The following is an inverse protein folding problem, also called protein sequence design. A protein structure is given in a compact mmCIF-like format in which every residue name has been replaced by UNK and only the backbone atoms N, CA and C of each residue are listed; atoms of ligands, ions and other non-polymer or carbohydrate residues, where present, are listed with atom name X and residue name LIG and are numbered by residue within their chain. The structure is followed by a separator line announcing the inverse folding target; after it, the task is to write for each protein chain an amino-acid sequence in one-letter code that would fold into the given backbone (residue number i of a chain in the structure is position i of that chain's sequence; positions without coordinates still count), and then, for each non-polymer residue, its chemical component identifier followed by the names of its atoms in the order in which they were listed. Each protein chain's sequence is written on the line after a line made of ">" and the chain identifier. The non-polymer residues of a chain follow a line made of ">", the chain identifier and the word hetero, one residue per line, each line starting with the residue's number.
data_IF_238839244006
#
_entry.id   IF_238839244006
#
_cell.length_a   1.000
_cell.length_b   1.000
_cell.length_c   1.000
_cell.angle_alpha   90.00
_cell.angle_beta   90.00
_cell.angle_gamma   90.00
#
_symmetry.space_group_name_H-M   'P 1'
#
loop_
_entity.id
_entity.type
_entity.pdbx_description
1 polymer ?
#
# COMPACT_ATOMS: atom_id res chain seq x y z
N UNK A 1 55.49 4.44 23.51
CA UNK A 1 55.60 4.02 22.12
C UNK A 1 54.60 2.06 22.24
N UNK A 2 52.98 2.68 22.52
CA UNK A 2 51.89 1.85 22.72
C UNK A 2 52.10 0.78 21.61
N UNK A 3 52.56 0.17 21.40
CA UNK A 3 52.38 -0.93 20.49
C UNK A 3 50.95 -2.03 20.14
N UNK A 4 50.11 -1.11 20.09
CA UNK A 4 48.90 -1.95 19.68
C UNK A 4 49.32 -2.73 17.98
N UNK A 5 49.49 -3.54 18.19
CA UNK A 5 49.46 -4.66 16.48
C UNK A 5 47.87 -4.36 16.60
N UNK A 6 47.37 -3.96 15.98
CA UNK A 6 45.94 -4.02 15.64
C UNK A 6 45.73 -4.53 14.35
N UNK A 7 45.54 -6.24 14.87
CA UNK A 7 45.67 -7.36 13.86
C UNK A 7 43.90 -6.94 13.57
N UNK A 8 43.95 -7.07 12.38
CA UNK A 8 42.45 -6.88 11.38
C UNK A 8 41.65 -7.83 11.73
N UNK A 9 40.87 -7.98 12.91
CA UNK A 9 40.15 -8.61 13.15
C UNK A 9 39.21 -8.65 12.08
N UNK A 10 39.37 -10.00 11.75
CA UNK A 10 38.55 -10.79 11.36
C UNK A 10 36.67 -10.91 11.68
N UNK A 11 35.70 -10.71 10.69
CA UNK A 11 34.44 -10.58 11.00
C UNK A 11 33.96 -12.06 12.42
N UNK A 12 33.04 -11.48 13.46
CA UNK A 12 33.05 -12.60 14.53
C UNK A 12 32.21 -13.68 13.11
N UNK A 13 32.19 -15.37 13.91
CA UNK A 13 31.81 -16.22 13.11
C UNK A 13 30.24 -16.40 13.00
N UNK A 14 29.77 -15.57 14.15
CA UNK A 14 28.10 -15.63 13.69
C UNK A 14 27.62 -14.14 13.35
N UNK A 15 28.94 -13.41 12.41
CA UNK A 15 28.20 -12.80 11.17
C UNK A 15 28.70 -13.26 9.91
N UNK A 16 29.47 -14.12 9.78
CA UNK A 16 29.62 -14.91 8.95
C UNK A 16 28.10 -16.05 8.59
N UNK A 17 28.27 -16.78 9.63
CA UNK A 17 27.06 -17.35 9.57
C UNK A 17 25.86 -17.12 8.72
N UNK A 18 25.74 -15.63 9.39
CA UNK A 18 24.23 -15.15 9.69
C UNK A 18 24.44 -14.73 8.01
N UNK A 19 25.26 -13.97 7.46
CA UNK A 19 25.55 -13.45 6.00
C UNK A 19 25.54 -15.34 5.11
N UNK A 20 26.21 -16.04 5.38
CA UNK A 20 25.73 -17.68 4.28
C UNK A 20 24.14 -17.63 5.15
N UNK A 21 23.65 -17.91 5.91
CA UNK A 21 22.86 -18.38 6.00
C UNK A 21 21.73 -17.67 5.23
N UNK A 22 21.72 -16.38 5.16
CA UNK A 22 20.70 -15.39 4.49
C UNK A 22 20.82 -15.65 2.86
N UNK A 23 22.03 -15.37 2.29
CA UNK A 23 22.62 -15.57 1.09
C UNK A 23 22.01 -17.17 0.35
N UNK A 24 21.88 -18.14 0.87
CA UNK A 24 21.35 -19.89 0.68
C UNK A 24 20.20 -19.19 0.85
N UNK A 25 19.36 -18.83 1.91
CA UNK A 25 18.14 -19.07 1.79
C UNK A 25 17.20 -17.92 0.82
N UNK A 26 18.12 -17.02 0.54
CA UNK A 26 17.45 -16.32 -0.97
C UNK A 26 18.06 -17.01 -1.92
N UNK A 27 18.87 -17.83 -2.42
CA UNK A 27 19.59 -18.94 -3.41
C UNK A 27 18.55 -19.80 -3.91
N UNK A 28 17.99 -20.32 -2.12
CA UNK A 28 16.64 -21.17 -2.52
C UNK A 28 15.53 -21.02 -2.90
N UNK A 29 15.21 -19.38 -2.72
CA UNK A 29 14.09 -19.21 -3.12
C UNK A 29 13.91 -18.80 -4.44
N UNK A 30 14.85 -18.14 -4.79
CA UNK A 30 15.24 -17.37 -5.93
C UNK A 30 16.54 -17.34 -6.52
N UNK A 31 16.72 -18.57 -7.42
CA UNK A 31 17.91 -18.70 -8.02
C UNK A 31 18.48 -17.93 -9.09
N UNK A 32 17.72 -18.03 -9.98
CA UNK A 32 17.58 -16.73 -10.66
C UNK A 32 18.43 -15.47 -10.29
N UNK A 33 18.41 -14.89 -9.31
CA UNK A 33 18.39 -13.40 -8.97
C UNK A 33 20.61 -13.83 -8.54
N UNK A 34 19.98 -15.05 -7.75
CA UNK A 34 21.64 -15.24 -6.94
C UNK A 34 22.49 -15.35 -8.54
N UNK A 35 22.11 -16.13 -9.90
CA UNK A 35 22.90 -16.34 -10.39
C UNK A 35 23.23 -15.33 -11.33
N UNK A 36 22.37 -14.21 -11.53
CA UNK A 36 22.52 -13.18 -12.34
C UNK A 36 23.37 -12.34 -11.14
N UNK A 37 23.50 -12.29 -10.08
CA UNK A 37 23.82 -11.15 -9.68
C UNK A 37 25.45 -12.10 -9.35
N UNK A 38 25.63 -13.65 -9.43
CA UNK A 38 27.51 -14.16 -9.81
C UNK A 38 27.81 -14.10 -10.44
N UNK A 39 26.97 -13.83 -11.89
CA UNK A 39 27.52 -13.24 -12.81
C UNK A 39 28.14 -12.28 -13.34
N UNK A 40 27.45 -11.64 -12.62
CA UNK A 40 27.90 -9.68 -12.82
C UNK A 40 29.30 -9.43 -11.88
N UNK A 41 29.03 -10.14 -10.83
CA UNK A 41 29.62 -10.18 -9.47
C UNK A 41 31.40 -10.69 -10.17
N UNK A 42 31.16 -11.74 -10.78
CA UNK A 42 32.92 -12.21 -11.65
C UNK A 42 33.41 -11.84 -12.60
N UNK A 43 32.29 -11.22 -13.60
CA UNK A 43 32.91 -10.35 -14.38
C UNK A 43 33.47 -9.03 -14.15
N UNK A 44 33.04 -8.20 -12.80
CA UNK A 44 33.82 -7.22 -12.28
C UNK A 44 34.78 -7.55 -11.20
N UNK A 45 34.87 -8.98 -10.92
CA UNK A 45 36.44 -9.31 -9.99
C UNK A 45 37.29 -9.53 -11.45
N UNK A 46 36.80 -10.13 -12.02
CA UNK A 46 38.18 -10.18 -13.18
C UNK A 46 38.49 -8.80 -14.15
N UNK A 47 38.10 -8.49 -13.98
CA UNK A 47 38.17 -7.00 -14.38
C UNK A 47 39.13 -6.28 -13.17
N UNK A 48 38.81 -6.16 -12.15
CA UNK A 48 39.23 -5.54 -10.61
C UNK A 48 41.18 -6.41 -10.87
N UNK A 49 40.98 -8.07 -10.46
CA UNK A 49 42.23 -8.46 -10.73
C UNK A 49 43.41 -8.01 -12.02
N UNK A 50 42.27 -7.74 -12.88
CA UNK A 50 43.67 -7.51 -14.38
C UNK A 50 44.14 -5.94 -14.17
N UNK A 51 43.58 -5.30 -13.22
CA UNK A 51 44.15 -3.83 -13.25
C UNK A 51 45.68 -4.08 -12.36
N UNK A 52 46.93 -3.57 -13.37
CA UNK A 52 48.27 -3.27 -12.73
C UNK A 52 47.96 -3.01 -11.57
N UNK A 53 49.22 -3.72 -10.95
CA UNK A 53 49.46 -3.06 -9.68
C UNK A 53 49.69 -1.75 -8.98
N UNK A 54 50.00 -1.05 -9.68
CA UNK A 54 50.28 0.66 -10.04
C UNK A 54 48.69 1.03 -9.57
N UNK A 55 47.35 0.05 -10.37
CA UNK A 55 46.37 0.79 -10.44
C UNK A 55 45.49 1.44 -8.40
N UNK A 56 45.21 1.82 -8.50
CA UNK A 56 44.30 2.40 -7.25
C UNK A 56 43.46 1.90 -6.95
N UNK A 57 43.34 1.00 -5.72
CA UNK A 57 41.79 0.54 -5.43
C UNK A 57 40.86 1.12 -6.11
N UNK A 58 40.66 2.24 -6.37
CA UNK A 58 39.50 3.15 -6.76
C UNK A 58 39.06 3.12 -8.31
N UNK A 59 40.21 2.48 -8.84
CA UNK A 59 40.05 2.17 -10.23
C UNK A 59 39.02 1.55 -11.25
N UNK A 60 38.74 0.55 -10.03
CA UNK A 60 37.73 -0.74 -10.39
C UNK A 60 36.24 0.13 -10.33
N UNK A 61 36.20 1.05 -9.52
CA UNK A 61 34.84 1.85 -9.71
C UNK A 61 34.98 2.60 -10.65
N UNK A 62 35.32 2.61 -11.69
CA UNK A 62 34.95 3.22 -13.19
C UNK A 62 34.62 2.41 -13.88
N UNK A 63 34.55 1.53 -13.95
CA UNK A 63 34.59 0.05 -15.24
C UNK A 63 33.12 0.12 -15.31
N UNK A 64 33.00 -1.06 -16.38
CA UNK A 64 31.30 -0.72 -16.92
C UNK A 64 30.71 -1.80 -16.06
N UNK A 65 31.71 -3.02 -15.80
CA UNK A 65 31.17 -4.17 -14.59
C UNK A 65 31.07 -3.72 -13.31
N UNK A 66 31.58 -2.71 -12.63
CA UNK A 66 30.99 -1.95 -11.84
C UNK A 66 29.67 -1.32 -11.88
N UNK A 67 29.44 -0.51 -12.75
CA UNK A 67 28.31 0.40 -13.40
C UNK A 67 26.96 -0.68 -13.32
N UNK A 68 27.21 -1.85 -13.55
CA UNK A 68 26.25 -2.81 -14.06
C UNK A 68 25.80 -3.27 -12.61
N UNK A 69 26.65 -3.37 -11.93
CA UNK A 69 25.87 -3.84 -10.35
C UNK A 69 25.65 -2.83 -9.81
N UNK A 70 25.96 -1.77 -9.56
CA UNK A 70 25.62 -0.52 -9.25
C UNK A 70 23.95 0.08 -9.53
N UNK A 71 23.78 -0.28 -10.75
CA UNK A 71 22.40 0.04 -11.13
C UNK A 71 21.45 -0.75 -10.63
N UNK A 72 21.88 -2.60 -10.49
CA UNK A 72 21.08 -3.27 -9.78
C UNK A 72 20.36 -2.63 -8.18
N UNK A 73 20.56 -1.75 -7.43
CA UNK A 73 20.95 -1.07 -6.39
C UNK A 73 20.95 -1.64 -5.35
N UNK A 74 20.25 -1.23 -4.20
CA UNK A 74 20.19 -1.70 -2.56
C UNK A 74 19.79 -3.46 -2.81
N UNK A 75 19.05 -3.89 -3.37
CA UNK A 75 18.32 -5.40 -3.72
C UNK A 75 19.73 -5.96 -3.61
N UNK A 76 21.04 -5.38 -4.03
CA UNK A 76 22.17 -6.88 -4.26
C UNK A 76 22.64 -6.74 -2.91
N UNK A 77 22.73 -5.78 -2.30
CA UNK A 77 23.77 -5.53 -0.83
C UNK A 77 23.81 -6.72 -0.09
N UNK A 78 22.71 -7.51 0.52
CA UNK A 78 22.38 -8.81 0.94
C UNK A 78 24.07 -9.85 0.37
N UNK A 79 23.69 -10.11 -1.30
CA UNK A 79 24.77 -10.69 -1.85
C UNK A 79 26.38 -10.02 -1.57
N UNK A 80 26.52 -8.36 -1.68
CA UNK A 80 27.64 -8.02 -1.38
C UNK A 80 28.15 -8.31 -0.03
N UNK A 81 27.41 -8.13 1.03
CA UNK A 81 27.83 -8.60 2.60
C UNK A 81 28.35 -10.40 2.47
N UNK A 82 27.48 -11.30 2.01
CA UNK A 82 28.10 -12.14 1.59
C UNK A 82 29.20 -12.86 1.26
N UNK A 83 29.80 -11.98 0.24
CA UNK A 83 30.70 -12.05 -0.98
C UNK A 83 32.32 -11.34 0.05
N UNK A 84 31.56 -10.48 0.91
CA UNK A 84 32.81 -10.05 1.86
C UNK A 84 32.52 -10.66 3.17
N UNK A 85 32.10 -11.42 3.26
CA UNK A 85 32.06 -12.54 4.61
C UNK A 85 33.01 -13.52 3.95
N UNK A 86 32.81 -14.47 3.30
CA UNK A 86 33.33 -15.89 2.62
C UNK A 86 35.01 -15.63 2.17
N UNK A 87 35.42 -14.16 1.26
CA UNK A 87 36.92 -14.04 1.18
C UNK A 87 36.96 -12.50 1.43
N UNK A 88 37.32 -12.06 2.30
CA UNK A 88 37.83 -10.48 2.47
C UNK A 88 38.69 -10.36 1.78
N UNK A 89 39.65 -11.06 1.00
CA UNK A 89 40.96 -10.81 0.58
C UNK A 89 40.56 -10.41 -0.85
N UNK A 90 39.55 -11.54 -1.50
CA UNK A 90 39.91 -11.27 -2.37
C UNK A 90 38.14 -10.24 -2.79
N UNK A 91 37.42 -10.12 -2.07
CA UNK A 91 36.10 -9.52 -1.97
C UNK A 91 36.31 -8.10 -1.61
N UNK A 92 37.39 -7.70 -1.28
CA UNK A 92 37.33 -6.45 -0.46
C UNK A 92 36.95 -4.85 -0.82
N UNK A 93 37.06 -5.14 -2.66
CA UNK A 93 36.86 -4.26 -3.77
C UNK A 93 34.97 -4.41 -3.44
N UNK A 94 34.37 -5.11 -3.12
CA UNK A 94 32.87 -4.92 -2.84
C UNK A 94 32.25 -4.30 -1.62
N UNK A 95 33.43 -3.07 -0.81
CA UNK A 95 33.11 -2.50 0.12
C UNK A 95 32.59 -0.95 -0.67
N UNK A 96 33.32 -1.00 -1.41
CA UNK A 96 33.17 0.30 -2.74
C UNK A 96 31.53 0.58 -3.10
N UNK A 97 31.38 -0.98 -4.12
CA UNK A 97 30.07 -1.14 -4.41
C UNK A 97 28.95 -0.84 -3.14
N UNK A 98 29.34 -1.52 -2.10
CA UNK A 98 28.39 -1.47 -0.22
C UNK A 98 28.28 -0.05 -0.07
N UNK A 99 29.28 0.95 -0.14
CA UNK A 99 29.08 2.28 0.24
C UNK A 99 28.46 2.56 -0.40
N UNK A 100 28.51 2.69 -2.16
CA UNK A 100 27.96 3.47 -3.37
C UNK A 100 26.36 2.56 -3.30
N UNK A 101 25.80 2.06 -2.70
CA UNK A 101 24.55 1.61 -3.00
C UNK A 101 23.60 1.99 -1.58
N UNK A 102 24.73 2.19 -0.10
CA UNK A 102 23.93 2.82 0.96
C UNK A 102 23.74 4.02 0.77
N UNK A 103 24.84 5.03 0.05
CA UNK A 103 24.49 6.26 0.34
C UNK A 103 24.20 6.80 -0.38
N UNK A 104 23.98 6.75 -1.59
CA UNK A 104 23.56 6.87 -2.95
C UNK A 104 24.66 7.92 -3.79
N UNK A 105 24.23 8.26 -5.12
CA UNK A 105 25.52 9.01 -5.96
C UNK A 105 26.15 10.25 -5.54
N UNK A 106 25.08 11.36 -4.78
CA UNK A 106 25.76 12.41 -4.01
C UNK A 106 26.22 12.08 -2.56
N UNK A 107 26.31 10.69 -2.01
CA UNK A 107 27.37 10.99 -0.75
C UNK A 107 27.88 10.23 -1.33
N UNK A 108 28.61 9.64 -2.14
CA UNK A 108 29.85 8.98 -2.70
C UNK A 108 31.48 10.10 -2.29
N UNK A 109 30.70 11.04 -1.25
CA UNK A 109 31.87 11.82 -0.50
C UNK A 109 32.88 11.32 0.34
N UNK A 110 33.65 11.00 0.33
CA UNK A 110 35.10 10.84 1.08
C UNK A 110 35.04 9.38 1.94
N UNK A 111 35.19 8.45 1.30
CA UNK A 111 36.01 7.67 2.01
C UNK A 111 37.27 8.18 2.14
N UNK A 112 37.50 8.01 3.51
CA UNK A 112 38.64 8.82 3.67
C UNK A 112 39.35 8.18 3.20
N UNK A 113 40.71 9.57 3.34
CA UNK A 113 42.16 8.98 2.26
C UNK A 113 42.65 7.68 2.74
N UNK A 114 42.11 7.59 3.94
CA UNK A 114 43.07 5.52 4.82
C UNK A 114 42.45 4.62 3.80
N UNK A 115 41.60 4.90 2.92
CA UNK A 115 41.13 3.52 2.33
C UNK A 115 42.31 3.60 1.09
N UNK A 116 43.29 3.78 0.78
CA UNK A 116 44.21 3.54 0.19
C UNK A 116 44.92 2.17 0.35
N UNK A 117 45.03 1.43 1.08
CA UNK A 117 45.60 0.53 1.69
C UNK A 117 44.63 -0.54 1.39
N UNK A 118 44.90 -1.63 1.34
CA UNK A 118 44.58 -3.08 1.44
C UNK A 118 43.97 -3.25 2.86
N UNK A 119 44.55 -3.39 3.86
CA UNK A 119 44.29 -3.42 4.93
C UNK A 119 43.50 -2.70 5.29
N UNK A 120 43.30 -1.38 5.27
CA UNK A 120 41.81 -0.29 5.54
C UNK A 120 40.76 -1.14 4.74
N UNK A 121 41.00 -1.49 3.49
CA UNK A 121 39.96 -2.01 2.82
C UNK A 121 39.18 -3.22 3.18
N UNK A 122 40.12 -4.19 3.98
CA UNK A 122 39.66 -5.26 4.51
C UNK A 122 39.22 -5.17 5.64
N UNK A 123 39.81 -3.82 7.03
CA UNK A 123 38.76 -3.27 8.07
C UNK A 123 37.59 -3.40 7.85
N UNK A 124 37.82 -2.14 6.84
CA UNK A 124 36.06 -1.98 6.46
C UNK A 124 35.19 -2.98 5.76
N UNK A 125 35.82 -3.81 4.72
CA UNK A 125 34.56 -4.91 4.71
C UNK A 125 34.06 -5.93 6.46
N UNK A 126 35.45 -6.09 6.87
CA UNK A 126 34.47 -6.46 8.18
C UNK A 126 33.35 -5.97 9.02
N UNK A 127 34.06 -4.55 9.17
CA UNK A 127 32.64 -4.04 9.55
C UNK A 127 31.41 -3.49 8.99
N UNK A 128 31.46 -4.05 7.52
CA UNK A 128 30.37 -4.06 6.92
C UNK A 128 29.35 -5.21 6.77
N UNK A 129 30.24 -6.79 7.05
CA UNK A 129 29.85 -7.77 7.70
C UNK A 129 29.12 -7.43 8.83
N UNK A 130 29.77 -6.88 9.78
CA UNK A 130 29.70 -7.00 11.57
C UNK A 130 28.03 -5.96 11.22
N UNK A 131 28.19 -4.79 10.90
CA UNK A 131 27.35 -3.95 10.86
C UNK A 131 25.39 -4.57 9.89
N UNK A 132 25.53 -5.07 9.17
CA UNK A 132 24.96 -6.16 7.81
C UNK A 132 24.28 -6.94 9.44
N UNK A 133 25.59 -7.61 10.53
CA UNK A 133 24.77 -9.16 11.19
C UNK A 133 23.75 -8.23 11.89
N UNK A 134 23.89 -7.19 12.78
CA UNK A 134 23.41 -5.91 13.65
C UNK A 134 22.16 -5.54 12.65
N UNK A 135 21.98 -5.28 11.83
CA UNK A 135 21.16 -4.40 11.66
C UNK A 135 19.98 -5.88 10.63
N UNK A 136 20.64 -7.22 10.34
CA UNK A 136 19.61 -8.23 10.43
C UNK A 136 19.07 -9.29 11.70
N UNK A 137 19.54 -8.71 12.76
CA UNK A 137 19.00 -9.13 14.18
C UNK A 137 17.56 -8.02 14.08
N UNK A 138 18.02 -7.08 13.90
CA UNK A 138 16.38 -5.67 13.95
C UNK A 138 15.69 -6.03 12.64
N UNK A 139 16.44 -6.54 12.05
CA UNK A 139 14.98 -7.32 10.84
C UNK A 139 14.47 -8.49 11.02
N UNK A 140 14.93 -9.58 11.72
CA UNK A 140 14.04 -10.64 12.23
C UNK A 140 13.66 -10.27 13.05
N UNK A 141 13.41 -9.61 13.95
CA UNK A 141 12.72 -8.92 14.78
C UNK A 141 11.52 -8.60 14.66
N UNK A 142 11.65 -7.04 14.06
CA UNK A 142 10.66 -6.46 13.27
C UNK A 142 10.14 -7.38 12.19
N UNK A 143 10.47 -7.97 11.68
CA UNK A 143 9.26 -8.74 10.33
C UNK A 143 8.59 -9.66 11.29
N UNK A 144 8.57 -10.77 12.31
CA UNK A 144 8.56 -11.81 13.08
C UNK A 144 7.34 -10.67 13.94
N UNK A 145 7.44 -9.78 14.54
CA UNK A 145 6.08 -8.45 15.14
C UNK A 145 5.57 -8.61 14.18
N UNK A 146 5.52 -7.74 12.93
CA UNK A 146 4.49 -7.31 11.82
C UNK A 146 3.64 -8.53 11.47
N UNK A 147 4.58 -9.77 10.99
CA UNK A 147 3.55 -10.93 10.74
C UNK A 147 2.86 -11.09 11.61
N UNK A 148 2.95 -11.07 12.99
CA UNK A 148 1.77 -11.85 14.05
C UNK A 148 0.91 -10.10 13.94
N UNK A 149 1.19 -9.22 14.20
CA UNK A 149 -0.02 -8.18 13.70
C UNK A 149 -0.41 -8.41 12.20
N UNK A 150 -0.15 -8.88 11.25
CA UNK A 150 -0.66 -8.97 10.31
C UNK A 150 -1.87 -10.43 10.28
N UNK A 151 -1.35 -11.08 10.91
CA UNK A 151 -2.56 -12.45 11.21
C UNK A 151 -3.74 -11.95 11.92
N UNK A 152 -2.94 -11.59 13.32
CA UNK A 152 -3.80 -10.92 14.07
C UNK A 152 -5.47 -10.60 13.50
N UNK A 153 -4.57 -9.55 12.25
CA UNK A 153 -5.52 -8.65 11.93
C UNK A 153 -6.36 -9.06 10.29
N UNK A 154 -5.84 -10.16 9.96
CA UNK A 154 -6.03 -11.25 8.68
C UNK A 154 -7.51 -11.17 7.93
N UNK A 155 -8.46 -11.45 9.03
CA UNK A 155 -9.51 -11.69 9.15
C UNK A 155 -10.19 -10.45 8.53
N UNK A 156 -9.27 -9.07 9.32
CA UNK A 156 -10.45 -7.60 8.81
C UNK A 156 -9.98 -7.09 7.09
N UNK A 157 -9.10 -7.47 6.85
CA UNK A 157 -8.69 -7.96 5.37
C UNK A 157 -8.17 -5.97 5.11
N UNK A 158 -7.72 -5.26 5.65
CA UNK A 158 -7.53 -4.24 6.20
C UNK A 158 -6.08 -3.82 5.70
N UNK A 159 -5.64 -3.16 4.74
CA UNK A 159 -4.42 -2.40 4.09
C UNK A 159 -4.19 -1.11 5.19
N UNK A 160 -5.02 -0.38 5.66
CA UNK A 160 -4.84 0.17 7.33
C UNK A 160 -4.42 -0.56 8.56
N UNK A 161 -4.60 -1.87 8.18
CA UNK A 161 -4.01 -2.21 9.44
C UNK A 161 -2.44 -2.97 9.55
N UNK A 162 -2.22 -3.23 8.17
CA UNK A 162 -1.10 -3.68 8.25
C UNK A 162 0.13 -3.45 7.47
N UNK A 163 0.01 -1.71 6.87
CA UNK A 163 0.52 -0.37 6.49
C UNK A 163 0.19 0.49 7.50
N UNK A 164 0.04 0.44 8.40
CA UNK A 164 0.31 1.11 9.91
C UNK A 164 0.60 0.56 10.76
N UNK A 165 1.41 1.78 11.71
CA UNK A 165 1.64 0.91 13.14
C UNK A 165 3.27 1.03 13.44
N UNK A 166 3.65 1.05 14.50
CA UNK A 166 5.38 1.33 14.87
C UNK A 166 5.88 -0.20 13.99
N UNK A 167 5.30 -1.20 14.13
CA UNK A 167 6.07 -2.02 13.47
C UNK A 167 6.11 -2.39 11.83
N UNK A 168 5.43 -1.56 11.08
CA UNK A 168 5.20 -1.24 9.94
C UNK A 168 6.57 -0.02 9.27
N UNK A 169 6.30 0.39 10.28
CA UNK A 169 7.40 2.10 10.21
C UNK A 169 8.58 1.58 10.51
N UNK A 170 9.14 1.01 11.62
CA UNK A 170 10.02 0.14 12.22
C UNK A 170 10.94 -0.68 10.34
N UNK A 171 9.92 -1.58 9.81
CA UNK A 171 10.44 -1.94 8.95
C UNK A 171 10.93 -1.18 7.79
N UNK A 172 10.01 -0.22 7.41
CA UNK A 172 10.79 0.70 6.53
C UNK A 172 12.10 1.21 6.97
N UNK A 173 12.29 1.52 8.24
CA UNK A 173 13.66 1.97 8.50
C UNK A 173 14.49 1.32 8.10
N UNK A 174 14.35 -0.38 8.43
CA UNK A 174 14.97 -1.32 8.01
C UNK A 174 16.20 -1.07 6.81
N UNK A 175 15.28 -0.58 5.75
CA UNK A 175 15.51 0.04 4.38
C UNK A 175 16.00 -1.19 3.22
N UNK A 176 15.85 -0.84 1.89
CA UNK A 176 15.98 -1.23 0.73
C UNK A 176 17.07 -2.36 0.50
N UNK A 177 18.12 -2.43 1.58
CA UNK A 177 19.01 -3.27 1.53
C UNK A 177 18.17 -5.20 1.92
N UNK A 178 17.02 -5.09 2.30
CA UNK A 178 16.43 -6.18 2.70
C UNK A 178 15.68 -6.72 2.13
N UNK A 179 15.49 -5.94 0.95
CA UNK A 179 14.60 -6.34 -0.44
C UNK A 179 14.68 -7.71 -0.61
N UNK A 180 15.66 -8.63 -0.89
CA UNK A 180 15.96 -10.04 -0.90
C UNK A 180 15.17 -10.94 0.33
N UNK A 181 15.36 -10.69 1.66
CA UNK A 181 14.71 -11.27 2.74
C UNK A 181 13.56 -11.09 3.25
N UNK A 182 12.73 -9.43 2.38
CA UNK A 182 11.08 -9.40 2.07
C UNK A 182 11.14 -10.35 1.07
N UNK A 183 11.62 -10.44 0.16
CA UNK A 183 10.94 -11.33 -1.41
C UNK A 183 10.64 -12.88 -0.22
N UNK A 184 12.31 -13.36 0.01
CA UNK A 184 11.71 -14.71 0.70
C UNK A 184 10.07 -14.99 1.60
N UNK A 185 9.88 -14.09 2.49
CA UNK A 185 9.11 -13.97 3.27
C UNK A 185 7.80 -14.02 2.21
N UNK A 186 7.69 -13.15 1.50
CA UNK A 186 6.54 -13.05 0.41
C UNK A 186 6.07 -14.35 0.05
N UNK A 187 7.43 -14.59 -0.99
CA UNK A 187 7.19 -16.28 -1.37
C UNK A 187 6.78 -17.04 -0.61
N UNK A 188 6.40 -17.33 0.53
CA UNK A 188 5.64 -18.40 1.27
C UNK A 188 4.54 -17.91 2.09
N UNK A 189 4.11 -16.56 1.80
CA UNK A 189 3.34 -15.83 2.30
C UNK A 189 2.89 -15.04 0.68
N UNK A 190 2.16 -15.08 0.22
CA UNK A 190 1.64 -14.59 -1.49
C UNK A 190 0.73 -13.58 -1.07
N UNK A 191 -0.15 -14.00 0.22
CA UNK A 191 -1.38 -13.56 0.42
C UNK A 191 -1.23 -12.44 1.43
N UNK A 192 -0.17 -12.31 1.81
CA UNK A 192 0.03 -10.91 2.29
C UNK A 192 0.33 -9.90 1.71
N UNK A 193 0.53 -8.47 2.88
CA UNK A 193 0.57 -6.91 2.04
C UNK A 193 2.01 -6.87 2.18
N UNK A 194 2.85 -7.94 1.48
CA UNK A 194 4.68 -8.33 1.59
C UNK A 194 4.86 -6.69 0.00
N UNK A 195 3.58 -7.00 -0.93
CA UNK A 195 3.96 -6.06 -1.72
C UNK A 195 3.96 -4.03 -1.72
N UNK A 196 3.21 -4.10 -0.63
CA UNK A 196 2.84 -2.71 0.01
C UNK A 196 4.15 -2.03 0.29
N UNK A 197 4.36 -2.98 1.75
CA UNK A 197 6.16 -3.17 2.36
C UNK A 197 7.05 -2.82 1.16
N UNK A 198 7.21 -4.12 0.25
CA UNK A 198 8.19 -3.36 -0.44
C UNK A 198 8.41 -2.38 -1.80
N UNK A 199 7.03 -1.99 -2.21
CA UNK A 199 6.89 -0.79 -2.84
C UNK A 199 7.36 0.44 -2.03
N UNK A 200 6.70 0.82 -0.49
CA UNK A 200 6.66 1.91 0.26
C UNK A 200 8.50 1.85 0.48
N UNK A 201 8.98 1.28 0.60
CA UNK A 201 10.83 0.80 0.43
C UNK A 201 11.49 0.87 -0.85
N UNK A 202 10.91 0.84 -1.60
CA UNK A 202 11.85 1.23 -2.80
C UNK A 202 11.20 2.48 -3.18
N UNK A 203 10.20 3.46 -3.08
CA UNK A 203 9.49 4.33 -3.94
C UNK A 203 9.37 5.72 -2.67
N UNK A 204 9.29 5.01 -1.50
CA UNK A 204 9.12 6.08 -0.35
C UNK A 204 7.51 6.55 -0.20
N UNK A 205 6.40 5.86 -0.73
CA UNK A 205 5.42 5.82 -0.48
C UNK A 205 4.74 4.36 -1.14
N UNK A 206 3.73 4.57 -0.51
CA UNK A 206 2.31 3.59 -0.85
C UNK A 206 2.12 3.17 -2.05
N UNK A 207 1.11 2.21 -2.35
CA UNK A 207 1.01 1.46 -3.91
C UNK A 207 -0.41 2.81 -4.40
N UNK A 208 -0.93 2.74 -3.26
CA UNK A 208 -2.16 3.23 -3.55
C UNK A 208 -3.32 3.00 -4.12
N UNK A 209 -2.74 1.22 -4.82
CA UNK A 209 -3.41 0.58 -5.75
C UNK A 209 -4.33 -0.11 -4.69
N UNK A 210 -6.11 -0.25 -5.90
CA UNK A 210 -6.44 -1.62 -4.92
C UNK A 210 -6.35 -2.70 -5.15
N UNK A 211 -4.60 -3.34 -4.94
CA UNK A 211 -4.06 -4.38 -5.63
C UNK A 211 -4.71 -5.40 -4.47
N UNK A 212 -5.59 -5.76 -3.65
CA UNK A 212 -6.12 -6.83 -3.09
C UNK A 212 -6.36 -7.79 -3.64
N UNK A 213 -7.16 -7.90 -5.19
CA UNK A 213 -7.68 -8.44 -6.38
C UNK A 213 -6.54 -9.15 -7.00
N UNK A 214 -5.02 -8.84 -7.21
CA UNK A 214 -4.52 -9.47 -8.00
C UNK A 214 -2.99 -9.54 -7.21
N UNK A 215 -2.63 -10.05 -5.90
CA UNK A 215 -1.76 -9.97 -5.29
C UNK A 215 -0.53 -11.37 -6.13
N UNK A 216 -1.06 -12.54 -6.64
CA UNK A 216 -0.03 -12.99 -7.58
C UNK A 216 0.35 -12.27 -8.48
N UNK A 217 -0.22 -11.58 -9.78
CA UNK A 217 0.76 -10.69 -10.10
C UNK A 217 1.75 -9.59 -9.74
N UNK A 218 1.36 -9.18 -8.59
CA UNK A 218 2.55 -8.53 -7.83
C UNK A 218 3.50 -9.13 -7.78
N UNK A 219 3.55 -10.71 -6.93
CA UNK A 219 4.49 -11.10 -6.61
C UNK A 219 5.29 -11.40 -7.91
N UNK A 220 4.74 -11.73 -8.75
CA UNK A 220 5.54 -11.93 -9.99
C UNK A 220 6.36 -11.28 -10.65
N UNK A 221 5.68 -9.71 -10.46
CA UNK A 221 6.26 -8.60 -11.56
C UNK A 221 7.35 -8.00 -10.20
N UNK A 222 7.72 -8.11 -8.52
CA UNK A 222 8.34 -8.47 -7.40
C UNK A 222 9.30 -8.91 -7.70
N UNK A 223 9.09 -10.33 -8.02
CA UNK A 223 10.20 -11.43 -8.50
C UNK A 223 10.96 -11.46 -9.80
N UNK A 224 10.22 -10.65 -10.90
CA UNK A 224 10.91 -10.42 -12.09
C UNK A 224 11.83 -8.95 -11.86
N UNK A 225 11.41 -7.97 -10.92
CA UNK A 225 12.06 -7.25 -10.33
C UNK A 225 13.35 -7.70 -9.98
N UNK A 226 13.45 -8.67 -8.62
CA UNK A 226 14.75 -9.13 -7.92
C UNK A 226 15.48 -10.31 -9.08
N UNK A 227 15.31 -10.66 -10.16
CA UNK A 227 15.71 -11.40 -10.85
C UNK A 227 16.71 -10.86 -12.15
N UNK A 228 16.84 -9.26 -12.07
CA UNK A 228 17.77 -8.83 -12.78
C UNK A 228 17.10 -7.23 -13.46
N UNK A 229 16.08 -6.94 -13.07
CA UNK A 229 15.93 -5.36 -13.77
C UNK A 229 16.65 -4.53 -13.06
N UNK A 230 16.84 -3.30 -13.50
CA UNK A 230 17.60 -2.31 -12.76
C UNK A 230 16.61 -1.67 -11.39
N UNK A 231 17.49 -1.03 -10.72
CA UNK A 231 16.35 -0.65 -9.26
C UNK A 231 15.86 0.51 -10.05
N UNK A 232 15.95 1.62 -11.11
CA UNK A 232 15.72 2.33 -11.30
C UNK A 232 14.00 2.04 -12.50
N UNK A 233 13.83 0.96 -12.51
CA UNK A 233 12.40 0.61 -13.38
C UNK A 233 12.21 -0.53 -12.47
N UNK A 234 11.89 -0.42 -10.91
CA UNK A 234 11.70 -0.65 -10.05
C UNK A 234 9.77 -0.98 -10.04
N UNK A 235 8.89 -1.79 -9.82
CA UNK A 235 7.53 -1.75 -9.93
C UNK A 235 7.12 -0.40 -9.44
N UNK A 236 6.44 0.47 -9.99
CA UNK A 236 5.66 1.76 -9.80
C UNK A 236 4.32 2.07 -9.99
N UNK A 237 3.52 0.96 -10.57
CA UNK A 237 1.97 0.99 -10.06
C UNK A 237 1.76 0.10 -11.07
N UNK A 238 0.72 -0.90 -10.90
CA UNK A 238 0.04 -1.47 -11.92
C UNK A 238 -1.75 -1.40 -11.52
N UNK A 239 -2.15 -0.18 -12.75
CA UNK A 239 -3.50 -0.20 -12.29
C UNK A 239 -4.24 -1.48 -12.75
N UNK A 240 -4.83 -1.94 -11.89
CA UNK A 240 -5.68 -2.83 -12.28
C UNK A 240 -7.50 -2.25 -12.36
N UNK A 241 -7.83 -3.08 -13.01
CA UNK A 241 -9.34 -2.33 -13.75
C UNK A 241 -10.14 -1.94 -12.82
N UNK A 242 -9.72 -1.92 -11.21
CA UNK A 242 -10.94 -1.22 -10.24
C UNK A 242 -9.84 -0.06 -10.11
N UNK A 243 -8.77 -0.24 -10.44
CA UNK A 243 -8.02 1.61 -10.24
C UNK A 243 -8.87 2.64 -11.31
N UNK A 244 -8.81 1.88 -12.69
CA UNK A 244 -9.00 2.12 -14.10
C UNK A 244 -10.83 3.06 -13.73
N UNK A 245 -11.41 1.97 -13.05
CA UNK A 245 -13.23 2.00 -13.03
C UNK A 245 -12.91 3.67 -11.80
N UNK A 246 -12.11 3.30 -10.37
CA UNK A 246 -12.25 4.45 -9.78
C UNK A 246 -12.13 5.92 -10.56
N UNK A 247 -10.47 5.93 -11.15
CA UNK A 247 -10.01 7.17 -11.69
C UNK A 247 -11.03 7.39 -13.21
N UNK A 248 -11.68 6.68 -13.72
CA UNK A 248 -11.64 6.88 -15.31
C UNK A 248 -13.16 7.39 -15.17
N UNK A 249 -14.10 6.52 -14.34
CA UNK A 249 -15.62 6.22 -14.33
C UNK A 249 -16.16 4.98 -15.35
N UNK A 250 -15.52 4.39 -15.73
CA UNK A 250 -15.41 3.81 -16.96
C UNK A 250 -15.59 1.62 -16.21
N UNK A 251 -16.46 0.89 -15.84
CA UNK A 251 -16.61 -0.08 -15.63
C UNK A 251 -16.51 -0.76 -16.93
N UNK A 252 -15.46 -1.94 -17.30
CA UNK A 252 -15.64 -2.58 -18.13
C UNK A 252 -16.41 -3.67 -18.29
N UNK A 253 -16.70 -4.21 -19.75
CA UNK A 253 -18.86 -4.46 -20.23
C UNK A 253 -18.19 -6.17 -19.40
N UNK A 254 -17.53 -6.60 -19.20
CA UNK A 254 -17.33 -8.39 -18.86
C UNK A 254 -17.57 -8.41 -17.27
N UNK A 255 -17.29 -6.99 -16.35
CA UNK A 255 -17.62 -6.66 -14.80
C UNK A 255 -19.55 -6.45 -14.68
N UNK A 256 -19.59 -5.83 -15.78
CA UNK A 256 -21.03 -5.23 -15.56
C UNK A 256 -22.13 -6.74 -16.14
N UNK A 257 -21.39 -7.28 -16.58
CA UNK A 257 -22.31 -8.78 -17.06
C UNK A 257 -22.04 -9.30 -15.60
N UNK A 258 -21.26 -9.48 -15.60
CA UNK A 258 -20.88 -10.40 -14.01
C UNK A 258 -21.84 -10.06 -13.20
N UNK A 259 -21.66 -9.06 -12.31
CA UNK A 259 -21.74 -8.51 -11.20
C UNK A 259 -24.17 -8.60 -11.82
N UNK A 260 -24.40 -8.33 -13.33
CA UNK A 260 -25.29 -8.39 -13.31
C UNK A 260 -26.31 -10.02 -13.42
N UNK A 261 -25.10 -10.75 -13.35
CA UNK A 261 -25.48 -12.36 -13.41
C UNK A 261 -25.49 -12.52 -12.37
N UNK A 262 -25.15 -12.34 -10.67
CA UNK A 262 -24.96 -12.80 -9.89
C UNK A 262 -25.01 -11.97 -8.15
N UNK A 263 -26.56 -11.45 -8.45
CA UNK A 263 -27.04 -10.65 -7.57
C UNK A 263 -26.50 -10.34 -5.99
N UNK A 264 -26.70 -12.40 -5.60
CA UNK A 264 -26.14 -12.39 -4.36
C UNK A 264 -24.30 -12.18 -4.12
N UNK A 265 -23.70 -11.62 -4.77
CA UNK A 265 -22.77 -11.07 -4.50
C UNK A 265 -22.61 -9.17 -4.98
N UNK A 266 -23.58 -8.94 -5.62
CA UNK A 266 -23.92 -7.42 -5.88
C UNK A 266 -24.00 -6.81 -3.92
N UNK A 267 -25.16 -7.80 -3.34
CA UNK A 267 -25.39 -7.99 -2.05
C UNK A 267 -24.05 -7.35 -1.29
N UNK A 268 -23.50 -8.55 -1.16
CA UNK A 268 -22.20 -8.37 -0.40
C UNK A 268 -21.07 -7.92 -0.59
N UNK A 269 -20.78 -7.44 -1.39
CA UNK A 269 -19.60 -6.53 -2.20
C UNK A 269 -20.40 -5.15 -1.40
N UNK A 270 -21.69 -4.75 -2.01
CA UNK A 270 -21.87 -2.96 -2.07
C UNK A 270 -21.81 -3.09 -0.24
N UNK A 271 -22.83 -3.80 0.67
CA UNK A 271 -22.92 -3.50 2.02
C UNK A 271 -21.35 -3.59 2.40
N UNK A 272 -20.24 -3.82 2.10
CA UNK A 272 -19.06 -3.86 2.77
C UNK A 272 -18.09 -2.46 2.71
N UNK A 273 -18.22 -2.29 1.09
CA UNK A 273 -17.63 -0.76 0.42
C UNK A 273 -18.66 0.41 0.55
N UNK A 274 -20.05 0.43 0.61
CA UNK A 274 -20.54 1.30 1.23
C UNK A 274 -20.42 2.68 2.13
N UNK A 275 -19.79 1.84 3.31
CA UNK A 275 -19.48 2.81 4.54
C UNK A 275 -18.04 3.52 4.57
N UNK A 276 -17.33 3.44 3.20
CA UNK A 276 -16.21 4.03 3.04
C UNK A 276 -16.62 5.58 1.91
N UNK A 277 -17.50 5.30 1.12
CA UNK A 277 -18.36 6.19 0.07
C UNK A 277 -18.21 7.97 0.60
N UNK A 278 -17.11 9.11 0.69
CA UNK A 278 -17.30 9.67 1.28
C UNK A 278 -18.80 10.48 1.21
N UNK A 279 -19.31 11.14 2.40
CA UNK A 279 -20.56 11.77 2.24
C UNK A 279 -20.44 12.51 1.03
N UNK A 280 -20.23 13.18 0.82
CA UNK A 280 -19.96 14.73 -0.47
C UNK A 280 -20.06 13.83 -1.93
N UNK A 281 -19.67 12.66 -2.08
CA UNK A 281 -19.54 11.77 -3.29
C UNK A 281 -21.38 11.11 -3.34
N UNK A 282 -21.83 10.58 -2.10
CA UNK A 282 -22.96 10.09 -1.70
C UNK A 282 -24.00 11.06 -2.38
N UNK A 283 -23.66 12.49 -2.26
CA UNK A 283 -24.72 13.66 -2.54
C UNK A 283 -24.70 14.45 -3.47
N UNK A 284 -23.24 13.76 -4.84
CA UNK A 284 -23.42 14.62 -5.86
C UNK A 284 -22.92 13.51 -7.30
N UNK A 285 -22.69 12.28 -6.81
CA UNK A 285 -22.89 11.49 -7.85
C UNK A 285 -23.80 10.89 -8.18
N UNK A 286 -24.73 10.64 -7.32
CA UNK A 286 -25.81 9.77 -7.61
C UNK A 286 -27.55 10.50 -7.39
N UNK A 287 -27.65 11.15 -8.57
CA UNK A 287 -28.66 11.82 -8.64
C UNK A 287 -30.28 10.97 -8.69
N UNK A 288 -29.48 9.73 -9.36
CA UNK A 288 -30.67 8.83 -9.34
C UNK A 288 -30.95 8.32 -7.87
N UNK A 289 -30.15 8.05 -7.15
CA UNK A 289 -30.69 8.07 -5.66
C UNK A 289 -31.10 8.68 -4.51
N UNK A 290 -30.94 10.08 -4.98
CA UNK A 290 -31.64 10.87 -4.18
C UNK A 290 -32.97 10.97 -4.65
N UNK A 291 -33.26 10.87 -5.89
CA UNK A 291 -34.44 10.53 -6.64
C UNK A 291 -35.07 9.50 -6.06
N UNK A 292 -34.68 8.25 -5.97
CA UNK A 292 -35.41 7.02 -5.21
C UNK A 292 -35.49 6.96 -3.61
N UNK A 293 -34.85 8.08 -2.79
CA UNK A 293 -34.64 8.26 -1.33
C UNK A 293 -35.82 9.41 -1.68
N UNK A 294 -36.24 10.43 -2.30
CA UNK A 294 -37.37 10.65 -2.02
C UNK A 294 -38.44 10.16 -2.46
N UNK A 295 -38.61 9.46 -3.10
CA UNK A 295 -39.52 8.52 -3.50
C UNK A 295 -40.03 7.60 -2.57
N UNK A 296 -38.82 6.82 -2.00
CA UNK A 296 -39.13 6.38 -0.59
C UNK A 296 -39.16 6.56 0.63
N UNK A 297 -39.18 8.16 0.35
CA UNK A 297 -39.57 9.07 1.86
C UNK A 297 -41.08 9.00 1.25
N UNK A 298 -41.54 9.33 0.27
CA UNK A 298 -43.06 9.82 -0.08
C UNK A 298 -43.73 8.37 0.12
N UNK A 299 -43.24 6.86 -0.16
CA UNK A 299 -44.11 6.19 -0.37
C UNK A 299 -44.28 5.25 1.51
N UNK A 300 -42.94 5.66 2.10
CA UNK A 300 -43.05 4.98 3.30
C UNK A 300 -42.88 5.93 4.83
N UNK A 301 -43.04 6.98 4.35
CA UNK A 301 -43.09 7.86 5.17
C UNK A 301 -44.45 8.86 5.91
N UNK A 302 -45.61 7.45 5.63
CA UNK A 302 -47.06 7.80 5.85
C UNK A 302 -47.04 7.98 7.80
N UNK A 303 -47.12 8.24 7.93
CA UNK A 303 -47.33 8.61 10.06
C UNK A 303 -47.83 9.96 9.83
N UNK A 304 -48.64 9.59 11.24
CA UNK A 304 -49.26 10.99 12.02
C UNK A 304 -48.37 11.94 12.58
N UNK A 305 -48.55 13.29 12.09
CA UNK A 305 -47.43 14.40 11.81
C UNK A 305 -48.11 15.01 13.15
N UNK A 306 -47.45 15.07 14.00
CA UNK A 306 -48.07 16.05 15.74
C UNK A 306 -47.47 17.85 15.82
N UNK A 307 -47.57 18.71 16.15
CA UNK A 307 -47.48 19.70 16.60
C UNK A 307 -47.80 20.90 17.49
N UNK A 308 -47.21 20.46 18.54
CA UNK A 308 -47.72 20.82 19.93
C UNK A 308 -48.03 22.93 19.43
N UNK A 309 -49.42 23.12 20.29
CA UNK A 309 -49.50 24.67 20.28
C UNK A 309 -48.45 25.08 21.21
N UNK A 310 -47.60 25.91 21.33
CA UNK A 310 -46.44 26.35 22.00
C UNK A 310 -47.11 27.90 22.67
N UNK A 311 -48.23 28.53 21.84
CA UNK A 311 -48.48 29.60 22.68
C UNK A 311 -49.14 29.66 23.52
N UNK A 312 -49.84 30.53 24.16
CA UNK A 312 -50.68 30.96 25.44
C UNK A 312 -51.97 30.76 24.38
N UNK A 313 -52.36 30.74 23.68
CA UNK A 313 -53.51 31.17 22.76
C UNK A 313 -53.89 29.77 21.97
N UNK A 314 -55.49 29.65 21.78
CA UNK A 314 -55.73 28.73 20.84
C UNK A 314 -55.95 29.25 19.78
N UNK A 315 -55.37 28.05 18.84
CA UNK A 315 -55.23 28.49 17.48
C UNK A 315 -56.10 27.98 16.96
N UNK A 316 -57.11 28.94 15.75
CA UNK A 316 -57.91 28.33 15.23
C UNK A 316 -57.71 28.05 13.95
N UNK A 317 -58.44 26.58 13.43
CA UNK A 317 -58.22 25.87 12.55
C UNK A 317 -59.17 26.81 11.31
N UNK A 318 -58.88 27.19 10.32
CA UNK A 318 -59.30 28.04 9.00
C UNK A 318 -59.90 27.12 8.10
N UNK A 319 -61.22 27.58 8.75
CA UNK A 319 -62.51 27.11 8.04
C UNK A 319 -63.35 26.39 8.52
N UNK A 320 -63.11 26.34 10.13
CA UNK A 320 -64.43 25.37 11.00
C UNK A 320 -64.23 26.47 12.04
N UNK A 321 -64.51 26.22 13.10
CA UNK A 321 -65.23 26.98 14.41
C UNK A 321 -64.46 26.34 15.28
N UNK A 322 -63.27 25.01 15.42
CA UNK A 322 -62.75 24.25 15.98
C UNK A 322 -60.78 25.07 15.92
N UNK A 323 -60.89 25.01 17.50
CA UNK A 323 -59.48 25.57 18.04
C UNK A 323 -58.55 24.13 18.19
N UNK A 324 -57.28 24.31 18.66
CA UNK A 324 -56.34 24.15 19.01
C UNK A 324 -55.78 24.67 20.08
N UNK A 325 -56.15 23.84 21.50
CA UNK A 325 -55.98 25.03 22.51
C UNK A 325 -54.37 24.99 22.99
N UNK A 326 -54.02 25.84 23.78
CA UNK A 326 -52.29 26.17 24.30
C UNK A 326 -52.05 24.68 25.02
N UNK A 327 -51.06 24.40 24.96
CA UNK A 327 -50.54 23.15 25.33
C UNK A 327 -50.97 21.75 24.80
N UNK A 328 -52.07 21.86 23.62
CA UNK A 328 -52.53 20.65 22.28
C UNK A 328 -51.85 20.46 21.63
N UNK A 329 -52.16 19.15 20.94
CA UNK A 329 -51.34 18.65 19.58
C UNK A 329 -52.37 18.91 18.63
N UNK A 330 -52.16 19.50 17.74
CA UNK A 330 -53.21 19.56 16.24
C UNK A 330 -51.81 17.97 15.90
N UNK A 331 -52.93 16.94 15.40
CA UNK A 331 -52.26 15.94 14.68
C UNK A 331 -52.98 16.06 13.08
N UNK A 332 -52.46 15.81 12.14
CA UNK A 332 -53.14 15.64 10.46
C UNK A 332 -52.08 13.83 10.34
N UNK A 333 -53.19 13.38 9.34
CA UNK A 333 -52.07 12.20 8.66
C UNK A 333 -51.26 12.66 7.35
N UNK A 334 -50.34 12.70 7.33
CA UNK A 334 -49.09 13.05 6.24
C UNK A 334 -49.69 12.14 4.51
N UNK A 335 -50.26 10.45 5.19
CA UNK A 335 -51.00 9.70 4.37
C UNK A 335 -52.26 9.96 3.31
N UNK A 336 -52.79 10.85 3.78
CA UNK A 336 -53.88 11.19 3.33
C UNK A 336 -53.27 12.12 2.02
N UNK A 337 -52.75 13.19 2.35
CA UNK A 337 -52.23 13.51 1.03
C UNK A 337 -50.50 12.89 0.41
N UNK A 338 -50.41 12.32 1.16
CA UNK A 338 -48.76 11.29 -0.01
C UNK A 338 -49.43 10.38 -0.81
N UNK A 339 -50.83 9.98 -0.57
CA UNK A 339 -51.76 9.16 -1.54
C UNK A 339 -52.94 9.57 -2.27
N UNK A 340 -53.37 11.00 -1.69
CA UNK A 340 -54.18 11.72 -2.72
C UNK A 340 -53.88 11.35 -4.60
N UNK A 341 -54.45 11.20 -5.24
CA UNK A 341 -54.47 10.76 -6.54
C UNK A 341 -54.80 12.50 -7.79
N UNK A 342 -55.22 13.52 -7.03
CA UNK A 342 -55.07 14.37 -7.31
C UNK A 342 -53.71 15.19 -7.14
N UNK A 343 -53.24 15.15 -6.57
CA UNK A 343 -52.08 15.81 -5.97
C UNK A 343 -51.07 14.65 -6.37
N UNK A 344 -50.80 13.27 -6.53
CA UNK A 344 -49.91 12.40 -7.24
C UNK A 344 -50.48 11.23 -8.05
N UNK A 345 -50.59 11.39 -9.25
CA UNK A 345 -50.88 10.68 -10.46
C UNK A 345 -50.48 9.35 -9.98
N UNK A 346 -51.37 7.99 -10.10
CA UNK A 346 -50.93 6.74 -9.60
C UNK A 346 -50.02 6.86 -8.10
N UNK A 347 -50.56 7.22 -6.66
CA UNK A 347 -49.74 7.67 -6.01
C UNK A 347 -49.20 5.73 -5.50
N UNK A 348 -50.01 5.29 -5.81
CA UNK A 348 -48.95 3.40 -5.60
C UNK A 348 -47.82 3.18 -6.17
N UNK A 349 -47.48 3.75 -7.14
CA UNK A 349 -46.67 2.83 -8.24
C UNK A 349 -45.20 4.23 -7.36
N UNK A 350 -44.22 3.23 -7.19
CA UNK A 350 -42.90 3.80 -7.10
C UNK A 350 -42.05 4.47 -8.49
N UNK A 351 -42.09 5.48 -8.46
CA UNK A 351 -41.82 7.02 -9.63
C UNK A 351 -40.68 7.73 -8.82
N UNK A 352 -39.67 7.39 -9.27
CA UNK A 352 -38.33 8.64 -8.81
C UNK A 352 -38.25 9.57 -9.31
N UNK A 353 -39.19 9.74 -10.41
CA UNK A 353 -38.89 11.08 -11.34
C UNK A 353 -40.12 11.96 -10.57
N UNK A 354 -41.02 11.56 -9.72
CA UNK A 354 -41.67 12.66 -9.61
C UNK A 354 -41.30 13.95 -8.59
N UNK A 355 -40.00 14.00 -8.45
CA UNK A 355 -38.99 14.70 -7.89
C UNK A 355 -38.65 15.93 -8.65
N UNK A 356 -38.47 15.47 -9.99
CA UNK A 356 -37.90 16.64 -11.23
C UNK A 356 -39.05 17.30 -11.20
N UNK A 357 -38.09 18.69 -12.04
CA UNK A 357 -38.50 20.13 -12.07
C UNK A 357 -39.97 19.38 -13.18
N UNK A 358 -40.72 20.42 -12.90
CA UNK A 358 -42.28 20.07 -13.43
C UNK A 358 -43.27 18.99 -13.25
N UNK A 359 -42.43 18.29 -12.36
CA UNK A 359 -43.38 17.00 -11.97
C UNK A 359 -43.56 16.92 -10.54
N UNK A 360 -43.19 18.14 -9.86
CA UNK A 360 -43.50 17.96 -8.31
C UNK A 360 -44.94 18.53 -8.03
N UNK A 361 -45.64 17.58 -8.58
CA UNK A 361 -47.12 17.89 -8.52
C UNK A 361 -47.66 18.36 -6.46
N UNK A 362 -46.90 17.68 -5.64
CA UNK A 362 -47.52 17.90 -4.11
C UNK A 362 -47.12 19.13 -3.57
N UNK A 363 -46.30 19.94 -4.38
CA UNK A 363 -45.69 21.35 -4.31
C UNK A 363 -47.13 22.44 -4.34
N UNK A 364 -48.12 21.93 -4.87
CA UNK A 364 -49.72 22.82 -4.89
C UNK A 364 -50.04 23.25 -3.50
N UNK A 365 -49.93 21.56 -2.36
CA UNK A 365 -50.60 22.36 -1.69
C UNK A 365 -49.02 22.01 -0.21
N UNK A 366 -49.61 23.09 0.61
CA UNK A 366 -49.03 23.36 1.73
C UNK A 366 -48.14 22.36 2.06
N UNK A 367 -48.64 21.51 2.63
CA UNK A 367 -48.38 20.24 3.30
C UNK A 367 -47.81 18.63 2.17
N UNK A 368 -47.76 18.70 1.27
CA UNK A 368 -48.03 18.17 0.04
C UNK A 368 -46.68 17.17 0.46
N UNK A 369 -45.84 17.48 0.45
CA UNK A 369 -44.29 16.99 0.78
C UNK A 369 -43.69 17.62 2.24
N UNK A 370 -43.03 16.21 2.95
CA UNK A 370 -42.46 16.37 4.67
C UNK A 370 -41.22 15.41 4.55
N UNK A 371 -39.79 15.72 3.92
CA UNK A 371 -39.18 15.49 3.54
C UNK A 371 -37.36 16.47 3.47
#
# INVERSE_FOLDING_TARGET
>A
MMDTNDQIASPNRAAIDAAENVYHTVQRAFPESVADFESKWTAFQAVCHSLPASASPGDCIRTDEFETLRKQGPKVLTFVVFKLATNVDQNSHGAFLFNTLVNGPQNCGVLDDDLTSKEALQRYSSQIVELSFKRNKVYEKRVKIWKELCEENRVKLSRAMCCVGDEYWDLLEVGPAFIPQLMVEYSRDRGGYWYELLHEIVHGRTTEAYAIFERDKWFDVWRAFLNGIEYEHAPKYIPNEWDIYYTTGKMGPKHMNTMAMHPEWQEKVYREQLKYVPLKAWKTAFLTLDRCIFETIWVWTSFAVGRLNTSSEAILIPGSDEVIPAGAYGVWNSTELNFDPELCPNPRKFDPMRSTEGRREFEKELYGFFG
#
